data_IF_688272508296
#
_entry.id   IF_688272508296
#
_cell.length_a   1.000
_cell.length_b   1.000
_cell.length_c   1.000
_cell.angle_alpha   90.00
_cell.angle_beta   90.00
_cell.angle_gamma   90.00
#
_symmetry.space_group_name_H-M   'P 1'
#
loop_
_entity.id
_entity.type
_entity.pdbx_description
1 polymer ?
#
# COMPACT_ATOMS: atom_id res chain seq x y z
N UNK A 1 -3.88 45.89 -29.71
CA UNK A 1 -4.60 44.47 -29.41
C UNK A 1 -3.41 43.89 -28.87
N UNK A 2 -2.04 43.81 -29.57
CA UNK A 2 -0.83 43.13 -28.90
C UNK A 2 -0.84 42.68 -27.01
N UNK A 3 -0.83 44.16 -25.79
CA UNK A 3 -0.84 43.98 -25.09
C UNK A 3 -1.78 42.95 -24.19
N UNK A 4 -3.03 43.39 -24.91
CA UNK A 4 -4.07 42.66 -23.95
C UNK A 4 -3.97 41.13 -24.31
N UNK A 5 -3.04 40.35 -25.60
CA UNK A 5 -3.02 39.10 -25.95
C UNK A 5 -1.78 38.45 -24.50
N UNK A 6 -0.49 39.14 -24.78
CA UNK A 6 0.35 39.18 -24.29
C UNK A 6 0.21 39.34 -22.84
N UNK A 7 -0.17 40.20 -21.92
CA UNK A 7 -1.41 40.05 -20.33
C UNK A 7 -2.39 38.84 -20.17
N UNK A 8 -2.85 38.32 -21.43
CA UNK A 8 -3.93 37.54 -21.40
C UNK A 8 -2.89 35.80 -21.28
N UNK A 9 -2.11 36.18 -21.96
CA UNK A 9 -1.50 34.52 -22.05
C UNK A 9 -0.11 34.50 -20.64
N UNK A 10 0.24 35.53 -20.07
CA UNK A 10 1.12 35.64 -19.29
C UNK A 10 -0.02 35.24 -17.91
N UNK A 11 -1.20 36.06 -17.51
CA UNK A 11 -2.01 35.33 -16.57
C UNK A 11 -2.35 34.28 -16.64
N UNK A 12 -2.54 33.59 -17.88
CA UNK A 12 -2.82 32.19 -17.70
C UNK A 12 -1.65 31.15 -17.10
N UNK A 13 -0.73 31.58 -17.68
CA UNK A 13 0.93 31.09 -16.83
C UNK A 13 1.39 30.85 -15.92
N UNK A 14 0.67 32.26 -15.27
CA UNK A 14 0.87 32.91 -13.77
C UNK A 14 0.04 31.73 -13.38
N UNK A 15 -1.19 31.69 -13.49
CA UNK A 15 -2.23 30.85 -12.66
C UNK A 15 -1.83 29.31 -12.45
N UNK A 16 -1.45 28.75 -13.76
CA UNK A 16 -0.92 27.40 -13.71
C UNK A 16 0.29 27.04 -13.14
N UNK A 17 1.47 28.20 -12.95
CA UNK A 17 2.41 28.40 -11.93
C UNK A 17 1.96 27.92 -10.89
N UNK A 18 1.34 29.13 -10.35
CA UNK A 18 0.85 28.97 -8.77
C UNK A 18 0.25 27.25 -8.58
N UNK A 19 -0.76 27.05 -9.81
CA UNK A 19 -1.14 25.65 -9.67
C UNK A 19 -0.51 24.41 -9.24
N UNK A 20 0.91 24.37 -10.02
CA UNK A 20 1.73 23.29 -9.84
C UNK A 20 2.41 23.77 -8.64
N UNK A 21 2.94 24.95 -7.94
CA UNK A 21 3.91 24.89 -6.88
C UNK A 21 2.76 24.93 -5.82
N UNK A 22 1.41 25.50 -5.42
CA UNK A 22 0.60 24.82 -4.63
C UNK A 22 0.32 23.22 -4.79
N UNK A 23 0.69 22.48 -5.95
CA UNK A 23 0.14 21.03 -5.57
C UNK A 23 1.44 20.37 -5.19
N UNK A 24 2.66 20.79 -5.70
CA UNK A 24 3.80 20.41 -5.11
C UNK A 24 4.13 20.50 -3.81
N UNK A 25 3.10 22.11 -3.40
CA UNK A 25 3.49 22.50 -1.43
C UNK A 25 2.85 20.67 -0.74
N UNK A 26 1.65 20.96 -0.88
CA UNK A 26 0.64 20.10 -0.79
C UNK A 26 1.38 18.88 -0.63
N UNK A 27 1.79 18.23 -1.49
CA UNK A 27 2.80 16.68 -1.81
C UNK A 27 3.56 16.46 -0.97
N UNK A 28 4.32 17.08 -0.76
CA UNK A 28 5.44 17.52 0.37
C UNK A 28 4.92 17.91 1.80
N UNK A 29 4.20 18.26 1.84
CA UNK A 29 3.49 18.21 3.37
C UNK A 29 3.24 16.79 3.57
N UNK A 30 2.30 16.09 2.79
CA UNK A 30 1.98 14.63 2.89
C UNK A 30 3.03 13.93 2.85
N UNK A 31 4.00 14.04 2.05
CA UNK A 31 5.42 12.80 2.19
C UNK A 31 5.99 13.20 3.60
N UNK A 32 5.89 14.33 4.33
CA UNK A 32 6.95 14.77 5.60
C UNK A 32 6.44 14.28 6.47
N UNK A 33 5.02 14.47 6.75
CA UNK A 33 3.96 13.69 7.70
C UNK A 33 3.86 12.49 7.66
N UNK A 34 4.29 11.30 6.32
CA UNK A 34 4.12 9.98 6.14
C UNK A 34 2.61 9.55 6.07
N UNK A 35 2.05 10.59 5.30
CA UNK A 35 0.09 10.25 5.47
C UNK A 35 -0.01 10.32 4.31
N UNK A 36 -0.53 9.15 3.86
CA UNK A 36 -1.64 9.33 2.13
C UNK A 36 -3.06 10.07 2.03
N UNK A 37 -2.58 10.74 1.09
CA UNK A 37 -3.82 11.34 0.74
C UNK A 37 -5.08 10.54 0.70
N UNK A 38 -6.32 11.04 1.20
CA UNK A 38 -7.25 9.90 1.22
C UNK A 38 -7.92 9.70 -0.41
N UNK A 39 -7.81 10.70 -1.25
CA UNK A 39 -8.13 10.57 -2.50
C UNK A 39 -7.04 9.86 -2.93
N UNK A 40 -5.67 9.43 -3.08
CA UNK A 40 -4.51 8.42 -3.77
C UNK A 40 -4.23 7.40 -2.39
N UNK A 41 -5.56 6.79 -1.12
CA UNK A 41 -5.04 6.13 -0.53
C UNK A 41 -5.92 4.70 -1.49
N UNK A 42 -4.88 3.81 -2.10
CA UNK A 42 -5.36 2.56 -3.23
C UNK A 42 -6.05 1.64 -1.67
N UNK A 43 -7.11 1.54 -1.60
CA UNK A 43 -8.15 0.62 -0.71
C UNK A 43 -8.73 -0.70 -1.14
N UNK A 44 -7.48 -1.80 -1.60
CA UNK A 44 -8.20 -3.49 -2.52
C UNK A 44 -8.44 -4.23 -1.18
N UNK A 45 -9.39 -4.62 -1.26
CA UNK A 45 -9.64 -5.68 -0.28
C UNK A 45 -9.10 -7.10 -0.70
N UNK A 46 -8.20 -7.73 -0.51
CA UNK A 46 -7.94 -9.12 -0.96
C UNK A 46 -8.53 -10.64 -1.13
N UNK A 47 -8.87 -11.03 -1.94
CA UNK A 47 -9.72 -11.86 -2.40
C UNK A 47 -9.00 -13.16 -2.30
N UNK A 48 -9.00 -13.68 -1.05
CA UNK A 48 -8.11 -14.83 -0.76
C UNK A 48 -9.28 -15.91 -0.62
N UNK A 49 -9.40 -17.35 -0.83
CA UNK A 49 -10.20 -18.17 0.30
C UNK A 49 -10.08 -18.70 1.78
N UNK A 50 -10.86 -18.47 2.26
CA UNK A 50 -10.39 -18.80 3.94
C UNK A 50 -10.46 -17.68 4.95
N UNK A 51 -9.98 -17.64 5.66
CA UNK A 51 -9.89 -16.62 6.94
C UNK A 51 -8.76 -16.05 6.51
N UNK A 52 -8.77 -15.25 6.73
CA UNK A 52 -7.41 -13.87 6.71
C UNK A 52 -6.78 -14.11 7.44
N UNK A 53 -5.55 -14.55 7.67
CA UNK A 53 -4.11 -14.40 8.25
C UNK A 53 -3.65 -12.74 8.65
N UNK A 54 -4.02 -12.41 9.94
CA UNK A 54 -3.06 -10.79 10.36
C UNK A 54 -2.33 -10.79 9.71
N UNK A 55 -0.62 -11.64 9.74
CA UNK A 55 0.16 -11.27 9.00
C UNK A 55 0.15 -11.06 7.53
N UNK A 56 -1.28 -11.98 7.21
CA UNK A 56 -1.20 -11.50 5.28
C UNK A 56 -1.78 -10.41 5.07
N UNK A 57 -2.89 -9.72 6.03
CA UNK A 57 -3.38 -8.23 6.59
C UNK A 57 -2.81 -7.75 6.05
N UNK A 58 -1.97 -7.82 7.28
CA UNK A 58 -0.51 -6.42 7.55
C UNK A 58 0.11 -6.35 5.85
N UNK A 59 0.91 -7.58 5.14
CA UNK A 59 1.98 -7.33 4.67
C UNK A 59 0.75 -6.73 3.07
N UNK A 60 -0.22 -7.04 3.06
CA UNK A 60 -1.20 -6.70 2.01
C UNK A 60 -1.60 -5.28 2.29
N UNK A 61 -1.61 -4.43 3.27
CA UNK A 61 -1.82 -2.83 3.55
C UNK A 61 -0.26 -2.49 3.35
N UNK A 62 0.47 -3.04 3.65
CA UNK A 62 2.08 -2.28 3.70
C UNK A 62 2.14 -2.55 2.15
N UNK A 63 2.16 -3.48 1.52
CA UNK A 63 2.08 -3.48 -0.51
C UNK A 63 1.27 -1.82 -0.95
N UNK A 64 -0.09 -1.63 -0.22
CA UNK A 64 -0.97 -0.81 -1.01
C UNK A 64 -0.64 0.70 -0.53
N UNK A 65 -0.04 0.45 0.67
CA UNK A 65 0.74 2.06 1.56
C UNK A 65 1.82 2.35 0.58
N UNK A 66 2.82 1.20 0.33
CA UNK A 66 3.99 2.11 -0.55
C UNK A 66 3.69 2.24 -1.96
N UNK A 67 2.81 1.45 -2.46
CA UNK A 67 2.37 2.00 -4.07
C UNK A 67 1.65 3.08 -3.87
N UNK A 68 0.96 3.30 -2.73
CA UNK A 68 0.14 5.04 -3.11
C UNK A 68 0.97 5.65 -2.77
N UNK A 69 2.11 5.60 -1.55
CA UNK A 69 3.44 6.26 -1.30
C UNK A 69 4.26 6.76 -2.38
N UNK A 70 4.34 5.78 -3.49
CA UNK A 70 5.27 6.15 -4.66
C UNK A 70 4.63 6.82 -5.44
N UNK A 71 3.62 6.79 -5.56
CA UNK A 71 2.71 7.50 -6.82
C UNK A 71 2.51 8.95 -5.96
N UNK A 72 1.97 9.26 -4.96
CA UNK A 72 2.46 10.27 -4.14
C UNK A 72 4.13 11.16 -4.54
N UNK A 73 5.15 10.14 -4.42
CA UNK A 73 6.52 10.72 -4.81
C UNK A 73 6.55 11.66 -6.24
N UNK A 74 5.84 10.41 -7.15
CA UNK A 74 5.54 10.49 -8.56
C UNK A 74 4.81 11.88 -9.06
N UNK A 75 4.04 12.22 -8.28
CA UNK A 75 3.25 13.44 -8.95
C UNK A 75 3.79 14.45 -7.92
N UNK A 76 4.36 13.95 -7.13
CA UNK A 76 5.60 15.64 -6.45
C UNK A 76 6.26 16.01 -7.56
N UNK A 77 6.99 14.90 -7.97
CA UNK A 77 8.08 15.12 -9.11
C UNK A 77 7.52 15.75 -10.49
N UNK A 78 6.61 14.95 -10.92
CA UNK A 78 5.60 15.47 -12.17
C UNK A 78 5.17 17.11 -12.04
N UNK A 79 4.72 17.59 -10.82
CA UNK A 79 4.74 18.73 -10.10
C UNK A 79 5.52 20.07 -10.25
N UNK A 80 6.73 19.23 -10.03
CA UNK A 80 7.98 20.45 -9.68
C UNK A 80 8.35 20.49 -11.17
N UNK A 81 8.26 19.16 -11.96
CA UNK A 81 8.96 19.75 -13.61
C UNK A 81 7.85 19.97 -14.32
N UNK A 82 6.51 20.26 -14.33
CA UNK A 82 5.24 21.52 -14.28
C UNK A 82 5.70 23.07 -14.52
N UNK A 83 6.18 22.76 -12.83
CA UNK A 83 6.41 24.16 -12.35
C UNK A 83 7.44 24.84 -13.26
N UNK A 84 8.82 24.00 -13.48
CA UNK A 84 9.83 24.59 -14.04
C UNK A 84 9.30 24.89 -15.86
N UNK A 85 8.76 23.85 -16.54
CA UNK A 85 8.57 24.40 -18.05
C UNK A 85 7.66 25.67 -17.75
N UNK A 86 6.29 25.71 -16.93
CA UNK A 86 5.87 26.65 -17.17
C UNK A 86 6.79 28.57 -16.65
N UNK A 87 7.59 27.72 -15.78
CA UNK A 87 8.69 29.05 -15.29
C UNK A 87 9.34 29.52 -16.44
N UNK A 88 10.21 28.75 -17.30
CA UNK A 88 10.52 28.58 -18.48
C UNK A 88 9.82 29.87 -19.75
N UNK A 89 8.23 29.08 -19.90
CA UNK A 89 7.33 29.39 -21.10
C UNK A 89 6.84 31.19 -20.16
N UNK A 90 7.03 31.58 -18.97
CA UNK A 90 6.99 32.58 -18.44
C UNK A 90 7.89 33.52 -19.15
N UNK A 91 9.26 33.22 -18.53
CA UNK A 91 10.79 33.74 -18.96
C UNK A 91 10.56 33.88 -20.29
N UNK A 92 10.47 33.03 -21.43
CA UNK A 92 10.43 32.91 -22.82
C UNK A 92 9.46 33.74 -23.10
N UNK A 93 8.20 34.21 -22.56
CA UNK A 93 7.12 35.15 -23.28
C UNK A 93 7.81 36.48 -22.64
N UNK A 94 8.58 37.05 -21.53
CA UNK A 94 8.95 38.54 -21.40
C UNK A 94 9.94 38.60 -22.40
N UNK A 95 10.86 37.47 -22.66
CA UNK A 95 12.53 38.19 -23.52
C UNK A 95 11.55 38.36 -24.76
N UNK A 96 10.46 37.80 -25.10
CA UNK A 96 9.98 37.80 -26.60
C UNK A 96 9.21 39.08 -26.63
N UNK A 97 8.54 39.57 -25.56
CA UNK A 97 7.84 40.88 -25.56
C UNK A 97 8.57 42.06 -24.72
N UNK A 98 9.58 41.71 -25.11
CA UNK A 98 10.58 42.76 -23.98
C UNK A 98 10.71 43.85 -24.42
N UNK A 99 10.84 44.12 -26.50
CA UNK A 99 11.09 44.81 -26.80
C UNK A 99 9.77 45.94 -27.70
N UNK A 100 8.40 45.23 -27.27
CA UNK A 100 7.39 45.48 -27.61
C UNK A 100 6.38 46.06 -26.65
N UNK A 101 6.82 46.26 -25.45
CA UNK A 101 6.00 46.51 -24.57
C UNK A 101 6.87 48.01 -23.90
N UNK A 102 6.23 49.06 -23.37
CA UNK A 102 6.84 49.91 -22.60
C UNK A 102 6.90 49.87 -21.33
N UNK A 103 7.80 50.27 -20.85
CA UNK A 103 8.40 50.43 -19.41
C UNK A 103 7.11 50.48 -18.27
N UNK A 104 6.11 51.52 -18.97
CA UNK A 104 5.15 51.86 -17.82
C UNK A 104 4.35 50.90 -17.97
N UNK A 105 4.02 49.90 -19.62
CA UNK A 105 3.03 48.91 -19.76
C UNK A 105 3.02 47.58 -18.97
N UNK A 106 4.56 47.71 -19.11
CA UNK A 106 5.65 46.41 -17.91
C UNK A 106 5.24 46.62 -16.31
N UNK A 107 4.85 47.47 -15.90
CA UNK A 107 4.72 47.97 -14.76
C UNK A 107 3.24 47.48 -14.20
N UNK A 108 2.51 48.25 -15.40
CA UNK A 108 1.59 47.64 -14.89
C UNK A 108 0.59 46.23 -15.20
N UNK A 109 1.21 45.76 -15.95
CA UNK A 109 1.27 44.25 -16.20
C UNK A 109 1.25 43.31 -14.88
N UNK A 110 3.15 44.10 -14.65
CA UNK A 110 3.88 43.68 -13.32
C UNK A 110 2.62 43.59 -12.18
N UNK A 111 2.33 44.23 -11.69
CA UNK A 111 1.38 44.87 -10.39
C UNK A 111 0.01 44.00 -11.06
N UNK A 112 -0.77 43.90 -11.83
CA UNK A 112 -1.64 43.26 -12.09
C UNK A 112 -1.58 41.59 -11.72
N UNK A 113 -0.60 41.07 -12.51
CA UNK A 113 -0.09 39.69 -12.08
C UNK A 113 0.50 39.61 -10.44
N UNK A 114 0.96 40.63 -9.94
CA UNK A 114 1.07 40.09 -8.49
C UNK A 114 -0.18 40.58 -7.63
N UNK A 115 -1.67 41.10 -8.14
CA UNK A 115 -2.82 40.51 -7.45
C UNK A 115 -2.98 39.63 -7.69
N UNK A 116 -3.07 38.99 -9.08
CA UNK A 116 -3.35 37.57 -8.92
C UNK A 116 -3.08 36.76 -8.38
N UNK A 117 -1.61 36.69 -8.04
CA UNK A 117 -0.53 35.58 -7.50
C UNK A 117 -1.03 35.67 -5.73
N UNK A 118 -1.48 37.19 -5.75
CA UNK A 118 -2.01 37.13 -3.82
C UNK A 118 -3.61 36.27 -3.82
N UNK A 119 -4.17 36.43 -4.70
CA UNK A 119 -5.57 36.24 -4.72
C UNK A 119 -5.65 34.36 -4.86
N UNK A 120 -4.76 33.98 -5.88
CA UNK A 120 -4.32 32.52 -6.36
C UNK A 120 -3.64 32.11 -4.73
N UNK A 121 -2.91 32.25 -4.14
CA UNK A 121 -2.58 32.49 -2.60
C UNK A 121 -3.45 32.10 -1.54
N UNK A 122 -4.33 32.91 -1.44
CA UNK A 122 -5.70 32.78 -0.74
C UNK A 122 -6.49 31.73 -0.83
N UNK A 123 -6.66 31.46 -2.08
CA UNK A 123 -7.52 30.92 -2.88
C UNK A 123 -7.28 29.01 -2.46
N UNK A 124 -5.50 29.06 -2.64
CA UNK A 124 -5.13 27.65 -2.58
C UNK A 124 -5.02 27.40 -1.05
N UNK A 125 -4.57 28.71 -0.19
CA UNK A 125 -4.94 28.69 1.31
C UNK A 125 -5.64 27.72 1.38
N UNK A 126 -6.95 28.02 1.06
CA UNK A 126 -8.59 28.06 1.52
C UNK A 126 -8.56 26.55 1.08
N UNK A 127 -8.24 26.49 0.22
CA UNK A 127 -8.56 24.74 -0.85
C UNK A 127 -8.07 23.78 0.04
N UNK A 128 -6.21 24.06 0.48
CA UNK A 128 -5.32 23.28 1.33
C UNK A 128 -5.84 23.04 2.82
N UNK A 129 -6.23 24.27 3.09
CA UNK A 129 -6.77 23.88 4.77
C UNK A 129 -7.86 22.58 5.05
N UNK A 130 -9.22 22.98 3.78
CA UNK A 130 -10.08 22.25 3.86
C UNK A 130 -9.17 20.07 3.72
N UNK A 131 -8.72 20.61 2.85
CA UNK A 131 -7.77 19.27 2.41
C UNK A 131 -7.04 18.51 3.68
N UNK A 132 -6.64 19.36 4.29
CA UNK A 132 -5.35 18.84 5.40
C UNK A 132 -6.06 19.17 6.71
N UNK A 133 -7.84 19.36 6.86
CA UNK A 133 -8.71 18.95 8.11
C UNK A 133 -9.05 17.64 7.47
N UNK A 134 -9.42 17.64 6.75
CA UNK A 134 -10.07 16.01 6.27
C UNK A 134 -9.44 15.24 6.35
N UNK A 135 -8.18 15.35 5.73
CA UNK A 135 -7.31 14.38 5.83
C UNK A 135 -6.58 14.07 7.56
N UNK A 136 -6.87 14.91 8.54
CA UNK A 136 -6.05 14.89 9.78
C UNK A 136 -4.55 15.41 10.01
N UNK A 137 -4.37 15.96 9.06
CA UNK A 137 -2.76 16.25 8.67
C UNK A 137 -2.45 17.76 9.76
N UNK A 138 -1.65 18.33 10.66
CA UNK A 138 -1.18 18.91 11.53
C UNK A 138 -0.27 19.97 10.59
N UNK A 139 -1.13 21.33 10.95
CA UNK A 139 -0.64 22.16 9.81
C UNK A 139 0.80 22.78 10.03
N UNK A 140 1.47 21.79 10.32
CA UNK A 140 3.26 22.62 10.17
C UNK A 140 3.21 22.35 8.66
N UNK A 141 3.04 22.74 8.05
CA UNK A 141 3.71 22.69 6.17
C UNK A 141 4.44 23.83 6.40
N UNK A 142 5.57 23.98 6.29
CA UNK A 142 6.39 25.10 5.71
C UNK A 142 5.95 25.15 4.09
N UNK A 143 5.58 26.53 3.86
CA UNK A 143 5.44 26.65 2.08
C UNK A 143 6.78 26.53 1.42
N UNK A 144 6.51 25.42 0.31
CA UNK A 144 7.49 25.27 -0.38
C UNK A 144 8.17 26.70 -0.96
N UNK A 145 9.21 27.22 -0.71
CA UNK A 145 9.90 28.52 -1.46
C UNK A 145 10.38 27.80 -2.84
N UNK A 146 10.50 29.25 -3.59
CA UNK A 146 10.10 28.37 -4.86
C UNK A 146 11.85 28.06 -5.10
N UNK A 147 12.68 28.65 -4.26
CA UNK A 147 13.77 28.26 -4.53
C UNK A 147 14.06 26.38 -3.68
N UNK A 148 13.56 26.08 -2.96
CA UNK A 148 13.20 24.70 -2.59
C UNK A 148 12.77 24.22 -3.67
N UNK A 149 11.90 24.40 -4.41
CA UNK A 149 11.14 23.71 -5.38
C UNK A 149 12.28 23.19 -6.60
N UNK A 150 13.30 24.88 -6.96
CA UNK A 150 14.44 24.33 -7.84
C UNK A 150 15.37 23.46 -7.44
N UNK A 151 15.84 23.67 -6.28
CA UNK A 151 16.54 22.81 -5.84
C UNK A 151 17.07 21.06 -5.58
N UNK A 152 15.21 20.85 -5.21
CA UNK A 152 14.93 19.37 -5.31
C UNK A 152 14.70 18.34 -6.46
N UNK A 153 14.87 19.98 -8.30
CA UNK A 153 15.10 19.29 -9.50
C UNK A 153 16.93 19.09 -9.50
N UNK A 154 17.91 19.34 -8.73
CA UNK A 154 19.26 19.62 -9.06
C UNK A 154 19.89 18.24 -8.13
N UNK A 155 19.23 17.88 -7.31
CA UNK A 155 19.39 16.55 -6.35
C UNK A 155 18.95 15.12 -6.65
N UNK A 156 17.73 14.95 -7.91
CA UNK A 156 17.63 14.53 -8.86
C UNK A 156 18.22 13.84 -10.12
N UNK A 157 18.64 14.58 -10.30
CA UNK A 157 20.12 14.56 -11.46
C UNK A 157 21.16 13.88 -11.13
N UNK A 158 21.37 13.27 -9.87
CA UNK A 158 22.77 12.72 -9.56
C UNK A 158 22.89 11.27 -9.44
N UNK A 159 21.38 10.50 -9.11
CA UNK A 159 21.14 9.45 -9.61
C UNK A 159 20.24 8.94 -11.32
N UNK A 160 20.99 9.19 -12.31
CA UNK A 160 20.65 8.48 -13.52
C UNK A 160 20.84 6.86 -13.10
N UNK A 161 19.17 6.31 -13.51
CA UNK A 161 19.91 4.90 -12.69
C UNK A 161 20.62 4.29 -14.12
N UNK A 162 21.71 3.36 -13.95
CA UNK A 162 22.54 3.07 -14.62
C UNK A 162 22.07 2.05 -15.96
N UNK A 163 21.62 2.84 -16.69
CA UNK A 163 20.87 1.99 -18.09
C UNK A 163 21.82 0.67 -17.79
N UNK A 164 21.29 -0.79 -17.57
CA UNK A 164 21.77 -1.77 -17.72
C UNK A 164 21.19 -2.13 -18.93
N UNK A 165 22.53 -1.51 -19.87
CA UNK A 165 22.29 -2.06 -21.42
C UNK A 165 22.84 -3.59 -21.13
N UNK A 166 21.69 -4.36 -21.32
CA UNK A 166 22.11 -5.39 -21.86
C UNK A 166 22.50 -5.36 -23.04
N UNK A 167 23.53 -5.55 -22.79
CA UNK A 167 25.13 -6.24 -24.46
C UNK A 167 23.56 -7.09 -24.96
N UNK A 168 23.46 -6.91 -26.07
CA UNK A 168 22.36 -7.39 -27.02
C UNK A 168 23.36 -7.88 -27.66
N UNK A 169 24.11 -9.40 -27.66
CA UNK A 169 25.37 -9.61 -28.49
C UNK A 169 24.70 -9.48 -29.68
N UNK A 170 25.18 -8.96 -30.35
CA UNK A 170 24.92 -9.23 -32.10
C UNK A 170 25.37 -10.68 -32.28
N UNK A 171 24.35 -11.64 -32.50
CA UNK A 171 24.70 -12.66 -33.35
C UNK A 171 24.25 -11.87 -34.88
N UNK A 172 25.18 -12.41 -35.48
CA UNK A 172 25.34 -12.03 -37.31
C UNK A 172 24.26 -13.14 -37.50
N UNK A 173 23.27 -13.21 -37.70
CA UNK A 173 22.13 -13.66 -38.41
C UNK A 173 22.51 -13.75 -39.42
N UNK A 174 23.54 -15.11 -40.24
CA UNK A 174 23.11 -15.42 -41.57
C UNK A 174 22.44 -16.67 -41.89
N UNK A 175 21.09 -15.72 -42.53
CA UNK A 175 20.73 -16.49 -43.78
C UNK A 175 19.60 -17.93 -42.77
N UNK A 176 18.23 -17.65 -43.06
CA UNK A 176 17.61 -18.25 -44.45
C UNK A 176 17.97 -19.46 -43.88
N UNK A 177 17.64 -20.35 -42.34
CA UNK A 177 17.13 -21.57 -42.25
C UNK A 177 16.09 -21.86 -41.70
N UNK A 178 15.12 -22.59 -42.23
CA UNK A 178 13.98 -22.97 -41.80
C UNK A 178 14.10 -24.64 -40.86
N UNK A 179 14.17 -23.82 -39.72
CA UNK A 179 14.65 -24.99 -38.41
C UNK A 179 13.34 -25.63 -38.50
N UNK A 180 13.34 -27.15 -38.83
CA UNK A 180 12.68 -28.06 -38.45
C UNK A 180 12.82 -28.25 -36.91
N UNK A 181 11.99 -28.08 -36.16
CA UNK A 181 11.87 -27.98 -34.69
C UNK A 181 12.26 -29.30 -33.87
N UNK A 182 12.18 -30.35 -34.79
CA UNK A 182 12.30 -32.07 -34.81
C UNK A 182 13.78 -32.68 -33.87
N UNK A 183 14.66 -31.96 -34.75
CA UNK A 183 15.77 -32.81 -34.95
C UNK A 183 17.13 -32.01 -34.29
N UNK A 184 17.21 -30.76 -33.51
CA UNK A 184 17.89 -30.42 -32.75
C UNK A 184 18.50 -31.06 -31.20
N UNK A 185 19.61 -31.87 -31.78
CA UNK A 185 19.91 -32.61 -30.45
C UNK A 185 20.73 -31.23 -29.27
N UNK A 186 19.66 -31.74 -27.87
CA UNK A 186 20.11 -30.46 -26.91
C UNK A 186 21.68 -29.97 -26.53
N UNK A 187 21.53 -28.85 -26.71
CA UNK A 187 23.09 -28.30 -26.18
C UNK A 187 23.21 -28.93 -24.70
N UNK A 188 24.62 -29.14 -23.98
CA UNK A 188 24.68 -29.71 -22.76
C UNK A 188 24.18 -29.11 -21.72
N UNK A 189 23.81 -27.56 -22.21
CA UNK A 189 23.61 -26.07 -20.85
C UNK A 189 22.09 -26.61 -21.01
N UNK A 190 21.37 -27.24 -21.86
CA UNK A 190 19.85 -27.31 -21.99
C UNK A 190 19.51 -28.83 -21.35
N UNK A 191 20.26 -29.77 -22.17
CA UNK A 191 20.23 -31.28 -20.98
C UNK A 191 20.44 -30.87 -19.25
N UNK A 192 21.02 -29.99 -19.05
CA UNK A 192 21.45 -29.80 -17.62
C UNK A 192 20.51 -28.81 -17.20
N UNK A 193 20.18 -27.63 -17.57
CA UNK A 193 18.43 -27.48 -17.20
C UNK A 193 17.35 -28.25 -17.27
N UNK A 194 17.29 -29.09 -18.25
CA UNK A 194 16.09 -29.79 -17.98
C UNK A 194 16.34 -31.27 -17.01
N UNK A 195 17.63 -31.60 -16.72
CA UNK A 195 18.25 -32.20 -15.45
C UNK A 195 17.70 -31.31 -14.00
N UNK A 196 18.22 -30.31 -13.66
CA UNK A 196 17.94 -29.31 -12.39
C UNK A 196 16.55 -29.33 -12.97
N UNK A 197 15.86 -28.78 -13.54
CA UNK A 197 14.17 -29.11 -12.91
C UNK A 197 13.57 -30.62 -13.28
N UNK A 198 13.80 -31.64 -13.59
CA UNK A 198 13.46 -32.48 -13.01
C UNK A 198 13.86 -32.80 -11.37
N UNK A 199 14.76 -32.61 -10.95
CA UNK A 199 15.42 -32.41 -9.62
C UNK A 199 14.13 -31.41 -8.96
N UNK A 200 14.06 -30.31 -9.10
CA UNK A 200 12.95 -29.40 -9.00
C UNK A 200 11.86 -29.78 -8.55
N UNK A 201 11.43 -30.88 -9.90
CA UNK A 201 9.56 -31.25 -9.70
C UNK A 201 9.72 -32.68 -8.81
N UNK A 202 10.70 -33.51 -8.49
CA UNK A 202 10.78 -34.43 -7.49
C UNK A 202 10.62 -34.02 -6.27
N UNK A 203 11.65 -32.90 -6.17
CA UNK A 203 11.33 -31.51 -4.45
C UNK A 203 10.09 -31.34 -4.20
N UNK A 204 9.62 -31.00 -5.28
CA UNK A 204 8.00 -30.56 -5.33
C UNK A 204 6.75 -31.50 -4.88
N UNK A 205 7.58 -32.56 -5.94
CA UNK A 205 6.74 -34.00 -4.95
C UNK A 205 6.47 -34.47 -4.09
N UNK A 206 7.83 -34.48 -3.49
CA UNK A 206 7.59 -35.24 -1.69
C UNK A 206 7.64 -33.88 -1.05
N UNK A 207 7.98 -33.01 -0.75
CA UNK A 207 7.29 -31.81 0.20
C UNK A 207 5.70 -31.78 -0.24
N UNK A 208 5.02 -32.05 -0.75
CA UNK A 208 3.75 -32.26 -1.30
C UNK A 208 3.25 -34.03 -0.54
N UNK A 209 4.01 -34.70 -0.46
CA UNK A 209 4.03 -36.04 0.35
C UNK A 209 3.77 -35.64 1.87
N UNK A 210 4.93 -35.20 2.12
CA UNK A 210 4.79 -35.02 3.58
C UNK A 210 4.05 -34.24 4.05
N UNK A 211 3.52 -33.17 3.59
CA UNK A 211 2.32 -32.51 3.80
C UNK A 211 0.98 -32.81 3.73
N UNK A 212 1.09 -34.47 3.29
CA UNK A 212 -0.43 -35.10 2.81
C UNK A 212 -0.26 -35.63 4.64
N UNK A 213 1.11 -36.24 4.90
CA UNK A 213 1.28 -37.11 5.60
C UNK A 213 1.40 -36.61 7.18
N UNK A 214 1.28 -35.60 7.18
CA UNK A 214 1.94 -34.55 8.47
C UNK A 214 0.01 -34.24 8.41
N UNK A 215 -0.97 -34.14 7.79
CA UNK A 215 -2.27 -33.65 7.61
C UNK A 215 -2.94 -35.05 8.62
N UNK A 216 -2.44 -35.80 7.69
CA UNK A 216 -3.20 -37.54 8.05
C UNK A 216 -2.75 -37.36 9.85
N UNK A 217 -1.42 -37.57 10.02
CA UNK A 217 -1.36 -37.30 11.29
C UNK A 217 -1.57 -36.54 12.76
N UNK A 218 -1.44 -35.36 11.88
CA UNK A 218 -2.12 -34.35 13.17
C UNK A 218 -4.27 -35.06 12.85
N UNK A 219 -4.80 -35.24 12.09
CA UNK A 219 -5.99 -35.64 12.38
C UNK A 219 -5.47 -37.07 12.85
N UNK A 220 -5.55 -38.35 12.92
CA UNK A 220 -5.13 -39.06 13.96
C UNK A 220 -4.93 -38.47 15.14
N UNK A 221 -4.00 -37.85 15.60
CA UNK A 221 -3.80 -37.23 16.91
C UNK A 221 -4.91 -36.61 17.87
N UNK A 222 -5.95 -35.80 16.64
CA UNK A 222 -7.30 -35.51 17.33
C UNK A 222 -8.29 -36.03 17.68
N UNK A 223 -8.09 -37.32 16.94
CA UNK A 223 -8.93 -38.63 17.48
C UNK A 223 -8.97 -39.15 18.21
N UNK A 224 -7.61 -39.37 18.35
CA UNK A 224 -7.10 -40.24 19.45
C UNK A 224 -7.26 -39.11 21.06
N UNK A 225 -7.47 -37.89 20.77
CA UNK A 225 -7.64 -36.91 22.09
C UNK A 225 -8.96 -37.27 22.45
N UNK A 226 -9.86 -36.92 21.08
CA UNK A 226 -11.04 -37.12 21.56
C UNK A 226 -11.65 -38.16 21.52
N UNK A 227 -11.40 -39.41 21.53
CA UNK A 227 -11.62 -40.56 22.08
C UNK A 227 -11.24 -41.11 23.12
N UNK A 228 -9.94 -40.33 24.14
CA UNK A 228 -9.59 -40.44 25.46
C UNK A 228 -10.27 -39.65 26.46
N UNK A 229 -10.93 -38.12 25.80
CA UNK A 229 -11.70 -37.12 26.84
C UNK A 229 -13.30 -37.99 27.02
N UNK A 230 -13.43 -38.70 25.57
CA UNK A 230 -14.52 -39.72 26.36
C UNK A 230 -14.90 -40.49 27.16
N UNK A 231 -13.47 -41.57 26.89
CA UNK A 231 -13.66 -42.51 28.24
C UNK A 231 -13.19 -41.64 29.51
N UNK A 232 -12.78 -41.26 29.58
CA UNK A 232 -12.68 -39.94 30.93
C UNK A 232 -14.16 -39.80 31.77
N UNK A 233 -14.59 -39.07 30.35
CA UNK A 233 -16.54 -38.98 30.88
C UNK A 233 -17.02 -39.80 31.30
N UNK A 234 -17.18 -41.08 30.43
CA UNK A 234 -17.79 -42.36 31.27
C UNK A 234 -17.15 -42.70 32.38
N UNK A 235 -16.21 -42.88 32.87
CA UNK A 235 -15.42 -43.52 34.01
C UNK A 235 -15.81 -42.22 34.99
N UNK A 236 -16.20 -41.04 34.46
CA UNK A 236 -16.53 -40.14 35.54
C UNK A 236 -18.08 -40.53 35.77
N UNK A 237 -18.85 -40.58 35.16
CA UNK A 237 -20.24 -40.88 35.22
C UNK A 237 -20.51 -41.90 35.62
N UNK A 238 -19.66 -43.14 35.99
CA UNK A 238 -19.69 -44.36 36.40
C UNK A 238 -19.42 -44.32 37.76
N UNK A 239 -18.44 -43.38 38.08
CA UNK A 239 -17.96 -43.11 40.24
C UNK A 239 -19.11 -42.36 40.61
N UNK A 240 -19.19 -40.98 39.91
CA UNK A 240 -20.94 -40.67 40.03
C UNK A 240 -21.76 -41.16 40.64
N UNK A 241 -22.35 -42.37 39.60
CA UNK A 241 -23.23 -43.11 40.07
C UNK A 241 -23.23 -44.14 40.94
N UNK A 242 -21.91 -44.94 41.41
CA UNK A 242 -21.88 -45.62 42.45
C UNK A 242 -21.49 -45.19 43.73
N UNK A 243 -21.28 -43.81 43.92
CA UNK A 243 -21.46 -42.53 45.08
C UNK A 243 -22.86 -42.39 45.55
N UNK A 244 -23.72 -42.65 44.43
CA UNK A 244 -25.16 -42.14 44.27
C UNK A 244 -26.32 -43.69 44.83
N UNK A 245 -25.59 -44.53 44.55
CA UNK A 245 -25.89 -46.17 44.95
C UNK A 245 -25.28 -46.31 46.57
N UNK A 246 -24.02 -45.92 47.00
CA UNK A 246 -23.85 -46.18 48.07
C UNK A 246 -24.17 -45.26 48.91
N UNK A 247 -24.88 -43.93 48.52
CA UNK A 247 -25.59 -42.60 49.54
C UNK A 247 -26.69 -43.14 50.20
N UNK A 248 -27.77 -44.34 49.22
CA UNK A 248 -29.17 -44.78 49.19
C UNK A 248 -28.81 -46.11 50.39
N UNK A 249 -27.81 -46.89 50.09
CA UNK A 249 -27.57 -47.63 51.27
C UNK A 249 -27.85 -47.67 52.61
N UNK A 250 -27.29 -46.15 53.03
CA UNK A 250 -27.47 -45.71 54.74
C UNK A 250 -28.27 -44.95 54.99
N UNK A 251 -29.83 -45.61 54.65
CA UNK A 251 -30.68 -44.56 55.14
C UNK A 251 -31.09 -44.98 56.24
N UNK A 252 -30.84 -44.65 57.64
CA UNK A 252 -31.62 -45.18 58.99
C UNK A 252 -32.95 -45.63 58.53
N UNK A 253 -33.19 -46.80 59.24
CA UNK A 253 -34.56 -47.52 59.28
C UNK A 253 -35.26 -46.14 60.22
N UNK A 254 -36.11 -45.37 59.26
CA UNK A 254 -37.26 -44.37 60.51
C UNK A 254 -37.63 -45.77 61.40
N UNK A 255 -37.46 -45.81 62.53
CA UNK A 255 -37.89 -46.09 64.08
C UNK A 255 -38.99 -45.22 64.02
N UNK A 256 -40.67 -45.76 64.02
CA UNK A 256 -42.07 -45.21 64.31
C UNK A 256 -42.22 -44.82 65.73
N UNK A 257 -41.69 -43.48 65.96
CA UNK A 257 -42.18 -43.21 67.45
C UNK A 257 -43.41 -42.77 67.53
N UNK A 258 -44.12 -43.81 67.90
CA UNK A 258 -45.54 -43.75 68.81
C UNK A 258 -45.06 -43.31 70.45
N UNK A 259 -45.42 -42.03 70.49
CA UNK A 259 -46.34 -41.89 71.85
C UNK A 259 -46.16 -40.43 72.41
N UNK A 260 -47.63 -39.98 72.36
CA UNK A 260 -48.61 -39.87 73.62
C UNK A 260 -48.72 -38.12 73.99
N UNK A 261 -49.97 -37.99 74.30
CA UNK A 261 -50.18 -36.58 74.70
C UNK A 261 -50.69 -36.94 76.46
N UNK A 262 -49.95 -36.03 76.99
CA UNK A 262 -50.77 -35.98 78.47
C UNK A 262 -50.19 -34.43 79.19
N UNK A 263 -50.67 -33.59 79.05
CA UNK A 263 -51.73 -33.15 80.68
C UNK A 263 -51.18 -32.75 81.49
N UNK A 264 -50.91 -31.94 81.80
CA UNK A 264 -51.54 -31.03 83.30
C UNK A 264 -50.69 -30.48 84.11
N UNK A 265 -51.46 -29.06 84.21
CA UNK A 265 -50.88 -28.08 85.81
C UNK A 265 -49.96 -26.71 85.41
#
# INVERSE_FOLDING_TARGET
MENKTYFNKLRSLTKRKYSFKHHASNLKSYIDNNTIPKGLNVKLTPQTPGVKSTRFMKRWDDILFNCSFRLLQLLLSFSIYGYKQINSEINETFIKNLMSVTPEDMEVIQRRLSDIQRIEKQNFKAKQNKKFKRDRLNQQSSVLEEEQILNMLKESKSKQPRKRRFKKQKHSVQDNLVVNLSSIELTDSEEKLLKDMEVIQRRLSDIQRIEKQNFKAKQNKKFKRDRLNQQSSVLEEEQILNMLKESKSKQPRKDVLKTETLSSR
#
